data_IF_501010980757
#
_entry.id   IF_501010980757
#
_cell.length_a   1.000
_cell.length_b   1.000
_cell.length_c   1.000
_cell.angle_alpha   90.00
_cell.angle_beta   90.00
_cell.angle_gamma   90.00
#
_symmetry.space_group_name_H-M   'P 1'
#
loop_
_entity.id
_entity.type
_entity.pdbx_description
1 polymer ?
#
# COMPACT_ATOMS: atom_id res chain seq x y z
N UNK A 1 14.33 16.18 -23.37
CA UNK A 1 12.24 15.97 -23.19
C UNK A 1 12.50 16.26 -22.06
N UNK A 2 11.57 17.11 -21.40
CA UNK A 2 11.30 17.53 -19.64
C UNK A 2 10.13 16.27 -18.63
N UNK A 3 10.92 15.96 -17.62
CA UNK A 3 10.59 15.00 -16.93
C UNK A 3 8.65 15.34 -16.94
N UNK A 4 8.34 16.68 -17.35
CA UNK A 4 7.01 16.79 -16.45
C UNK A 4 6.09 16.65 -17.76
N UNK A 5 6.42 16.08 -18.71
CA UNK A 5 5.74 16.22 -20.03
C UNK A 5 4.60 14.68 -19.80
N UNK A 6 5.57 13.83 -18.89
CA UNK A 6 4.54 12.44 -18.61
C UNK A 6 3.35 13.00 -17.58
N UNK A 7 3.89 13.74 -16.64
CA UNK A 7 3.12 14.75 -15.58
C UNK A 7 1.28 14.93 -16.02
N UNK A 8 1.35 15.88 -17.33
CA UNK A 8 0.42 16.53 -17.90
C UNK A 8 -0.50 15.55 -18.66
N UNK A 9 0.15 14.16 -18.98
CA UNK A 9 -0.87 13.43 -19.88
C UNK A 9 -1.88 12.62 -18.92
N UNK A 10 -1.31 12.33 -17.78
CA UNK A 10 -2.39 12.13 -16.87
C UNK A 10 -3.34 13.00 -15.73
N UNK A 11 -3.08 14.09 -15.77
CA UNK A 11 -3.45 15.17 -15.27
C UNK A 11 -4.71 16.10 -15.93
N UNK A 12 -4.62 15.91 -17.46
CA UNK A 12 -5.79 16.54 -17.96
C UNK A 12 -6.06 15.49 -19.33
N UNK A 13 -7.33 14.59 -18.62
CA UNK A 13 -8.18 14.56 -19.72
C UNK A 13 -7.89 13.32 -20.51
N UNK A 14 -6.96 12.38 -20.43
CA UNK A 14 -7.21 11.51 -21.47
C UNK A 14 -8.43 9.78 -20.29
N UNK A 15 -9.23 9.53 -21.17
CA UNK A 15 -9.94 8.91 -20.89
C UNK A 15 -9.56 7.69 -20.17
N UNK A 16 -9.35 7.26 -18.96
CA UNK A 16 -9.70 5.99 -17.86
C UNK A 16 -8.57 6.29 -16.78
N UNK A 17 -7.86 7.24 -16.49
CA UNK A 17 -6.83 7.03 -15.14
C UNK A 17 -7.18 8.26 -14.03
N UNK A 18 -7.29 7.52 -13.12
CA UNK A 18 -8.09 8.93 -11.85
C UNK A 18 -7.73 8.16 -10.24
N UNK A 19 -7.71 9.54 -9.42
CA UNK A 19 -6.83 9.66 -8.32
C UNK A 19 -7.69 9.08 -7.65
N UNK A 20 -7.91 8.36 -6.86
CA UNK A 20 -8.56 7.39 -5.48
C UNK A 20 -9.00 8.42 -4.80
N UNK A 21 -10.30 8.83 -5.26
CA UNK A 21 -10.57 9.46 -3.68
C UNK A 21 -10.87 9.42 -2.25
N UNK A 22 -11.37 10.09 -1.17
CA UNK A 22 -11.42 10.01 0.08
C UNK A 22 -12.97 8.76 0.35
N UNK A 23 -13.92 8.84 -0.72
CA UNK A 23 -15.01 8.08 -0.71
C UNK A 23 -14.73 6.74 -0.93
N UNK A 24 -13.62 6.63 -2.22
CA UNK A 24 -13.10 5.04 -2.02
C UNK A 24 -12.30 4.30 -0.83
N UNK A 25 -12.16 4.91 -0.53
CA UNK A 25 -11.07 4.82 1.09
C UNK A 25 -12.35 4.25 2.51
N UNK A 26 -13.47 5.19 2.39
CA UNK A 26 -14.35 5.21 3.10
C UNK A 26 -15.68 4.37 3.03
N UNK A 27 -14.74 3.04 2.30
CA UNK A 27 -16.17 2.10 2.33
C UNK A 27 -15.44 0.77 3.38
N UNK A 28 -16.33 -0.16 3.02
CA UNK A 28 -15.57 -1.57 4.17
C UNK A 28 -14.24 -1.59 3.47
N UNK A 29 -13.78 -2.30 4.42
CA UNK A 29 -12.18 -2.49 4.43
C UNK A 29 -11.64 -3.44 3.63
N UNK A 30 -12.56 -4.70 3.99
CA UNK A 30 -12.22 -5.88 3.03
C UNK A 30 -12.93 -5.51 1.32
N UNK A 31 -13.50 -4.93 1.10
CA UNK A 31 -14.01 -4.39 -0.12
C UNK A 31 -12.82 -3.54 -0.95
N UNK A 32 -12.33 -2.47 0.07
CA UNK A 32 -11.37 -1.64 -0.37
C UNK A 32 -9.88 -2.66 -0.74
N UNK A 33 -9.56 -3.65 0.13
CA UNK A 33 -8.72 -4.57 0.28
C UNK A 33 -9.12 -5.28 -0.94
N UNK A 34 -9.61 -5.79 -1.29
CA UNK A 34 -10.06 -6.24 -3.05
C UNK A 34 -9.81 -5.30 -3.93
N UNK A 35 -10.82 -4.36 -4.17
CA UNK A 35 -10.28 -3.41 -5.05
C UNK A 35 -8.67 -2.57 -5.33
N UNK A 36 -8.42 -2.00 -4.56
CA UNK A 36 -6.81 -1.80 -4.21
C UNK A 36 -6.17 -2.69 -5.45
N UNK A 37 -6.42 -3.84 -5.42
CA UNK A 37 -4.99 -4.88 -6.25
C UNK A 37 -5.93 -4.60 -7.37
N UNK A 38 -4.54 -4.54 -8.65
CA UNK A 38 -4.35 -3.93 -9.44
C UNK A 38 -4.39 -1.95 -9.72
N UNK A 39 -4.92 -1.55 -8.71
CA UNK A 39 -4.12 -0.03 -8.88
C UNK A 39 -2.60 0.27 -8.89
N UNK A 40 -2.71 1.56 -9.16
CA UNK A 40 -1.19 1.78 -8.94
C UNK A 40 -0.85 2.68 -8.27
N UNK A 41 0.14 2.35 -7.21
CA UNK A 41 0.36 3.02 -5.71
C UNK A 41 1.70 4.33 -6.47
N UNK A 42 1.73 5.45 -6.52
CA UNK A 42 2.74 5.99 -6.73
C UNK A 42 3.16 7.09 -5.63
N UNK A 43 4.22 6.92 -5.60
CA UNK A 43 5.42 7.76 -4.46
C UNK A 43 6.14 8.79 -5.16
N UNK A 44 6.12 10.26 -5.16
CA UNK A 44 7.19 11.27 -5.77
C UNK A 44 8.33 11.52 -4.37
N UNK A 45 9.41 11.33 -4.74
CA UNK A 45 10.39 12.03 -3.83
C UNK A 45 11.56 12.53 -4.99
N UNK A 46 11.99 13.81 -4.49
CA UNK A 46 12.39 14.61 -5.21
C UNK A 46 12.26 15.05 -6.40
N UNK A 47 11.19 14.90 -6.80
CA UNK A 47 10.34 15.17 -8.45
C UNK A 47 10.19 13.68 -9.13
N UNK A 48 10.66 12.74 -8.16
CA UNK A 48 11.01 11.51 -8.91
C UNK A 48 9.43 10.92 -8.72
N UNK A 49 8.92 10.40 -9.63
CA UNK A 49 7.58 9.83 -9.41
C UNK A 49 8.39 7.76 -9.76
N UNK A 50 8.24 7.42 -8.45
CA UNK A 50 7.74 5.51 -8.79
C UNK A 50 6.54 4.71 -8.67
N UNK A 51 6.08 4.52 -9.57
CA UNK A 51 4.31 3.87 -9.90
C UNK A 51 4.57 2.02 -10.18
N UNK A 52 3.93 1.69 -8.93
CA UNK A 52 3.85 -0.07 -8.71
C UNK A 52 2.47 -0.24 -9.08
N UNK A 53 2.37 -1.31 -9.54
CA UNK A 53 0.68 -1.95 -9.43
C UNK A 53 0.88 -3.13 -8.11
N UNK A 54 -0.52 -2.69 -7.25
CA UNK A 54 -0.78 -3.47 -6.13
C UNK A 54 -1.21 -4.57 -6.56
N UNK A 55 -0.36 -5.95 -6.10
CA UNK A 55 -0.46 -7.42 -6.48
C UNK A 55 -1.23 -8.31 -5.06
N UNK A 56 -1.28 -7.65 -3.71
CA UNK A 56 -1.01 -8.47 -2.64
C UNK A 56 -1.83 -7.32 -1.13
N UNK A 57 -3.07 -7.45 -0.60
CA UNK A 57 -3.04 -6.93 0.10
C UNK A 57 -3.69 -7.67 1.45
N UNK A 58 -3.64 -7.16 2.72
CA UNK A 58 -4.63 -7.56 3.81
C UNK A 58 -5.44 -6.19 4.29
N UNK A 59 -6.62 -7.03 4.86
CA UNK A 59 -7.46 -6.25 5.33
C UNK A 59 -7.40 -6.28 7.15
N UNK A 60 -7.56 -4.95 7.92
CA UNK A 60 -7.89 -4.79 9.54
C UNK A 60 -8.69 -3.83 10.11
N UNK A 61 -9.43 -4.72 10.92
CA UNK A 61 -10.65 -4.00 11.38
C UNK A 61 -10.81 -3.61 12.97
N UNK A 62 -10.38 -2.81 13.10
CA UNK A 62 -9.79 -2.16 14.54
C UNK A 62 -11.17 -2.78 15.52
N UNK A 63 -12.27 -2.58 15.74
CA UNK A 63 -13.69 -3.01 16.44
C UNK A 63 -13.43 -4.65 17.03
N UNK A 64 -13.45 -5.64 15.50
CA UNK A 64 -13.46 -7.05 16.49
C UNK A 64 -12.35 -8.06 15.42
N UNK A 65 -11.24 -7.47 15.15
CA UNK A 65 -10.55 -7.86 14.46
C UNK A 65 -8.95 -7.68 15.40
N UNK A 66 -8.25 -9.16 16.09
CA UNK A 66 -7.39 -9.53 17.23
C UNK A 66 -6.63 -9.10 16.80
N UNK A 67 -6.11 -9.23 15.04
CA UNK A 67 -4.78 -9.36 14.50
C UNK A 67 -4.47 -7.52 14.57
N UNK A 68 -5.56 -6.71 14.59
CA UNK A 68 -5.93 -5.42 14.18
C UNK A 68 -5.20 -4.54 15.76
N UNK A 69 -3.83 -3.66 15.24
CA UNK A 69 -3.05 -2.90 16.70
C UNK A 69 -4.44 -2.09 17.40
N UNK A 70 -5.20 -1.66 17.11
CA UNK A 70 -6.45 -0.69 17.41
C UNK A 70 -7.67 -1.69 18.08
N UNK A 71 -7.21 -3.24 18.09
CA UNK A 71 -8.26 -4.36 18.27
C UNK A 71 -9.22 -3.98 19.76
N UNK A 72 -10.67 -3.69 19.17
CA UNK A 72 -11.50 -3.09 20.86
C UNK A 72 -11.30 -1.89 20.83
N UNK A 73 -10.81 -0.77 19.28
CA UNK A 73 -10.88 0.15 19.33
C UNK A 73 -9.44 1.32 20.57
N UNK A 74 -8.71 0.09 20.68
CA UNK A 74 -7.23 0.50 21.25
C UNK A 74 -6.68 1.84 20.99
N UNK A 75 -6.64 2.69 21.40
CA UNK A 75 -6.38 4.03 20.86
C UNK A 75 -5.02 4.37 21.90
N UNK A 76 -4.07 4.52 21.22
CA UNK A 76 -2.65 4.86 21.87
C UNK A 76 -2.10 5.96 20.82
N UNK A 77 -0.35 6.24 20.97
CA UNK A 77 0.27 7.46 20.34
C UNK A 77 0.50 5.90 19.05
N UNK A 78 0.86 5.07 19.03
CA UNK A 78 1.06 4.16 17.87
C UNK A 78 -0.11 3.49 17.24
N UNK A 79 -1.10 3.73 17.87
CA UNK A 79 -3.01 3.73 16.46
C UNK A 79 -3.25 4.81 16.00
N UNK A 80 -3.29 5.95 16.78
CA UNK A 80 -3.90 7.01 16.61
C UNK A 80 -3.83 7.59 15.23
N UNK A 81 -3.40 6.77 14.20
CA UNK A 81 -3.54 7.15 12.77
C UNK A 81 -4.27 6.02 12.21
N UNK A 82 -4.67 5.26 13.02
CA UNK A 82 -5.93 4.40 12.38
C UNK A 82 -7.08 4.79 12.67
N UNK A 83 -7.03 5.95 13.60
CA UNK A 83 -9.00 6.69 13.53
C UNK A 83 -8.87 8.52 12.90
N UNK A 84 -7.91 8.06 12.23
CA UNK A 84 -7.52 9.13 11.38
C UNK A 84 -8.85 9.38 9.98
N UNK A 85 -9.32 9.75 9.24
CA UNK A 85 -10.09 10.42 8.30
C UNK A 85 -9.54 9.24 7.49
N UNK A 86 -10.66 8.45 6.30
CA UNK A 86 -10.03 7.47 5.00
C UNK A 86 -9.38 7.99 4.33
N UNK A 87 -8.50 7.53 3.76
CA UNK A 87 -7.47 7.59 2.81
C UNK A 87 -6.20 8.46 3.33
N UNK A 88 -5.84 7.93 4.63
CA UNK A 88 -4.43 8.67 5.27
C UNK A 88 -3.54 7.56 5.22
N UNK A 89 -2.60 7.59 5.22
CA UNK A 89 -1.39 6.50 5.38
C UNK A 89 -0.91 6.01 7.02
N UNK A 90 -1.36 4.99 7.47
CA UNK A 90 -1.31 4.28 8.34
C UNK A 90 0.63 3.86 8.25
N UNK A 91 2.03 4.81 8.76
CA UNK A 91 2.81 3.86 8.68
C UNK A 91 3.42 3.35 10.31
N UNK A 92 3.32 2.22 10.81
CA UNK A 92 4.61 1.53 11.74
C UNK A 92 5.59 1.13 11.62
N UNK A 93 6.45 1.03 12.79
CA UNK A 93 7.91 0.64 12.33
C UNK A 93 7.40 -1.24 13.10
N UNK A 94 8.16 -1.96 12.67
CA UNK A 94 7.99 -3.22 12.81
C UNK A 94 9.33 -4.38 13.24
N UNK A 95 9.51 -4.80 14.49
CA UNK A 95 10.96 -5.82 14.50
C UNK A 95 11.71 -4.38 14.83
N UNK A 96 11.48 -3.54 15.18
CA UNK A 96 12.95 -2.46 14.92
C UNK A 96 13.39 -2.34 13.47
N UNK A 97 12.81 -2.49 12.60
CA UNK A 97 13.78 -2.12 11.57
C UNK A 97 12.83 -2.50 10.34
N UNK A 98 11.97 -2.58 9.80
CA UNK A 98 10.67 -2.47 8.67
C UNK A 98 9.44 -1.76 8.96
N UNK A 99 9.34 -0.76 8.17
CA UNK A 99 8.20 -0.14 8.11
C UNK A 99 6.85 -0.32 7.55
N UNK A 100 5.88 -0.46 7.68
CA UNK A 100 4.71 -1.15 6.82
C UNK A 100 3.55 -0.50 6.66
N UNK A 101 3.40 -0.07 5.04
CA UNK A 101 2.35 0.70 4.81
C UNK A 101 0.75 0.42 4.99
N UNK A 102 0.29 1.20 5.87
CA UNK A 102 -1.44 1.02 5.73
C UNK A 102 -1.99 1.96 4.64
N UNK A 103 -3.45 1.75 4.10
CA UNK A 103 -4.36 2.53 3.94
C UNK A 103 -5.55 2.78 4.56
N UNK A 104 -5.67 3.90 5.96
CA UNK A 104 -7.04 4.07 6.53
C UNK A 104 -8.26 3.28 5.61
N UNK A 105 -9.31 3.47 6.29
CA UNK A 105 -10.39 3.17 5.43
C UNK A 105 -11.60 3.29 6.51
N UNK A 106 -12.69 3.06 6.16
CA UNK A 106 -13.98 3.29 6.81
C UNK A 106 -14.04 4.83 7.01
N UNK A 107 -15.28 4.92 8.34
CA UNK A 107 -15.68 6.32 8.37
C UNK A 107 -14.27 7.04 9.52
N UNK A 108 -14.06 8.03 9.74
CA UNK A 108 -13.29 8.75 10.75
C UNK A 108 -13.34 8.48 12.57
N UNK A 109 -12.42 7.63 12.94
CA UNK A 109 -13.01 7.27 14.05
C UNK A 109 -13.12 5.59 14.11
N UNK A 110 -13.42 4.92 12.72
CA UNK A 110 -13.51 3.83 12.81
C UNK A 110 -12.00 3.43 12.71
N UNK A 111 -10.89 2.45 13.69
CA UNK A 111 -10.06 2.10 13.39
C UNK A 111 -9.63 1.15 12.42
N UNK A 112 -9.67 1.17 11.17
CA UNK A 112 -9.55 0.15 10.32
C UNK A 112 -8.49 0.64 8.93
N UNK A 113 -8.07 -0.29 8.51
CA UNK A 113 -6.83 0.14 7.47
C UNK A 113 -6.73 -0.93 6.87
N UNK A 114 -5.98 -1.46 5.21
CA UNK A 114 -5.67 -1.99 4.41
C UNK A 114 -4.12 -2.26 4.15
N UNK A 115 -3.15 -3.37 4.76
CA UNK A 115 -2.10 -3.46 4.62
C UNK A 115 -1.32 -3.29 3.34
N UNK A 116 -0.77 -2.71 2.47
CA UNK A 116 -0.05 -3.25 1.05
C UNK A 116 1.27 -4.09 1.36
N UNK A 117 1.06 -5.50 0.78
CA UNK A 117 2.19 -6.35 1.07
C UNK A 117 2.88 -6.47 -0.37
N UNK A 118 2.49 -6.46 -1.72
CA UNK A 118 3.20 -6.55 -2.42
C UNK A 118 2.82 -5.63 -3.62
N UNK A 119 3.52 -5.62 -4.58
CA UNK A 119 3.59 -5.10 -5.75
C UNK A 119 4.43 -5.20 -6.73
N UNK A 120 4.04 -4.95 -7.87
CA UNK A 120 5.27 -5.25 -8.88
C UNK A 120 5.57 -3.89 -9.99
N UNK A 121 6.71 -3.42 -10.40
CA UNK A 121 6.91 -1.87 -11.30
C UNK A 121 6.11 -2.25 -12.36
N UNK A 122 5.85 -0.75 -12.98
CA UNK A 122 4.79 -0.98 -14.16
C UNK A 122 6.08 -0.47 -15.19
N UNK A 123 7.28 -0.23 -15.22
CA UNK A 123 7.99 0.29 -16.54
C UNK A 123 9.32 -0.07 -15.95
N UNK A 124 10.59 -0.48 -16.67
CA UNK A 124 11.91 -0.71 -16.51
C UNK A 124 12.66 0.27 -15.77
N UNK A 125 12.13 1.85 -15.88
CA UNK A 125 12.53 2.81 -14.82
C UNK A 125 12.25 2.47 -13.29
N UNK A 126 10.72 2.42 -13.04
CA UNK A 126 10.27 1.71 -12.06
C UNK A 126 10.67 1.06 -11.24
N UNK A 127 11.37 -0.76 -12.13
CA UNK A 127 12.67 -1.38 -12.05
C UNK A 127 13.27 -0.88 -11.38
N UNK A 128 13.96 0.07 -12.45
CA UNK A 128 15.58 0.50 -11.47
C UNK A 128 15.42 0.81 -9.99
N UNK A 129 14.41 2.01 -9.97
CA UNK A 129 14.53 2.71 -8.68
C UNK A 129 14.18 1.26 -7.64
N UNK A 130 13.63 0.36 -7.76
CA UNK A 130 13.08 0.12 -6.70
C UNK A 130 14.42 -1.07 -6.35
N UNK A 131 15.52 -1.40 -7.91
CA UNK A 131 16.62 -2.29 -7.36
C UNK A 131 17.11 -1.57 -6.71
N UNK A 132 17.50 -0.12 -7.04
CA UNK A 132 18.87 0.85 -6.50
C UNK A 132 18.30 0.81 -4.92
N UNK A 133 17.03 1.31 -4.91
CA UNK A 133 16.56 1.59 -3.50
C UNK A 133 16.69 0.21 -2.63
N UNK A 134 16.74 -0.95 -3.00
CA UNK A 134 16.21 -1.93 -2.19
C UNK A 134 18.40 -2.92 -2.31
N UNK A 135 18.60 -2.60 -2.99
CA UNK A 135 20.16 -3.44 -3.38
C UNK A 135 21.34 -2.62 -3.85
N UNK A 136 20.92 -1.42 -4.36
CA UNK A 136 22.47 -0.64 -4.84
C UNK A 136 22.69 -1.31 -6.12
N UNK A 137 21.99 -1.38 -6.60
CA UNK A 137 21.93 -2.28 -7.77
C UNK A 137 21.06 -2.02 -9.15
N UNK A 138 21.80 -2.33 -10.48
CA UNK A 138 20.88 -1.97 -11.79
C UNK A 138 20.11 -3.20 -11.60
N UNK A 139 18.90 -3.60 -12.18
CA UNK A 139 18.10 -4.55 -12.06
C UNK A 139 19.03 -5.54 -13.28
N UNK A 140 19.85 -5.51 -13.80
CA UNK A 140 20.33 -6.69 -14.63
C UNK A 140 20.95 -7.51 -13.75
N UNK A 141 21.36 -6.88 -12.65
CA UNK A 141 22.83 -7.53 -11.62
C UNK A 141 21.82 -8.54 -10.50
N UNK A 142 20.69 -8.35 -10.27
CA UNK A 142 19.79 -8.78 -9.21
C UNK A 142 19.72 -10.12 -9.47
N UNK A 143 20.52 -10.96 -8.75
CA UNK A 143 20.19 -12.65 -8.46
C UNK A 143 18.48 -13.06 -8.73
N UNK A 144 18.52 -13.75 -8.90
CA UNK A 144 17.13 -14.29 -9.28
C UNK A 144 16.33 -14.58 -7.55
N UNK A 145 16.95 -14.71 -6.59
CA UNK A 145 16.63 -14.37 -5.40
C UNK A 145 16.13 -12.92 -5.04
N UNK A 146 16.92 -12.17 -5.24
CA UNK A 146 16.80 -10.39 -5.35
C UNK A 146 16.03 -10.52 -5.72
N UNK A 147 15.83 -10.25 -7.40
CA UNK A 147 14.34 -10.25 -8.28
C UNK A 147 12.92 -10.61 -7.89
N UNK A 148 13.10 -12.22 -6.93
CA UNK A 148 11.92 -12.89 -6.26
C UNK A 148 11.31 -11.80 -5.36
N UNK A 149 12.35 -11.36 -4.70
CA UNK A 149 12.42 -11.05 -2.93
C UNK A 149 12.19 -9.34 -3.40
N UNK A 150 11.57 -8.85 -4.50
CA UNK A 150 11.77 -6.99 -4.80
C UNK A 150 10.99 -6.70 -4.29
N UNK A 151 9.51 -6.72 -4.07
CA UNK A 151 8.39 -6.22 -3.39
C UNK A 151 7.42 -6.69 -3.15
N UNK A 152 7.64 -8.36 -2.68
CA UNK A 152 6.98 -9.63 -1.93
C UNK A 152 7.12 -9.52 -0.58
N UNK A 153 6.34 -8.47 -0.42
CA UNK A 153 6.17 -8.09 1.70
C UNK A 153 6.58 -6.61 1.77
N UNK A 154 5.61 -6.27 2.89
CA UNK A 154 5.60 -4.87 3.56
C UNK A 154 6.98 -4.09 3.38
N UNK A 155 7.67 -4.78 4.44
CA UNK A 155 9.19 -3.88 4.27
C UNK A 155 9.72 -3.93 3.23
N UNK A 156 9.90 -4.78 2.20
CA UNK A 156 10.44 -4.47 0.91
C UNK A 156 9.87 -3.87 0.31
N UNK A 157 8.37 -3.21 0.46
CA UNK A 157 7.97 -2.61 -0.32
C UNK A 157 7.79 -1.11 0.14
N UNK A 158 7.96 -0.52 0.91
CA UNK A 158 8.23 0.46 2.04
C UNK A 158 9.67 0.65 1.65
N UNK A 159 10.75 -0.01 1.72
CA UNK A 159 12.17 0.37 1.38
C UNK A 159 12.30 0.79 0.27
N UNK A 160 11.83 0.24 -1.17
CA UNK A 160 11.74 0.85 -2.75
C UNK A 160 10.75 2.11 -2.83
N UNK A 161 9.63 2.07 -1.75
CA UNK A 161 9.37 3.88 -1.68
C UNK A 161 9.75 4.67 -0.89
N UNK A 162 10.83 4.35 -0.12
CA UNK A 162 11.37 5.45 0.84
C UNK A 162 10.68 5.81 1.29
N UNK A 163 9.84 5.38 2.47
CA UNK A 163 8.90 5.38 3.25
C UNK A 163 9.05 5.07 4.64
N UNK A 164 9.04 5.76 5.48
CA UNK A 164 9.21 5.74 7.07
C UNK A 164 8.36 5.84 7.98
N UNK A 165 8.50 6.24 9.01
CA UNK A 165 7.41 7.05 10.51
C UNK A 165 7.19 8.34 9.58
N UNK A 166 8.45 8.83 9.01
CA UNK A 166 7.80 10.57 8.39
C UNK A 166 6.61 10.78 7.51
N UNK A 167 6.42 9.79 7.05
CA UNK A 167 5.32 9.96 6.18
C UNK A 167 3.69 9.18 6.61
N UNK A 168 4.10 8.64 8.13
CA UNK A 168 2.94 8.56 8.96
C UNK A 168 1.88 9.37 9.17
N UNK A 169 0.45 9.55 8.97
CA UNK A 169 -0.91 10.80 8.58
C UNK A 169 -0.86 11.25 7.32
N UNK A 170 0.36 10.82 6.23
CA UNK A 170 -0.35 11.43 5.01
C UNK A 170 -1.44 11.46 4.25
N UNK A 171 -2.44 12.15 3.51
CA UNK A 171 -2.90 12.21 3.05
C UNK A 171 -2.74 11.83 1.93
N UNK A 172 -3.95 10.66 1.52
CA UNK A 172 -3.22 9.52 0.27
C UNK A 172 -3.94 10.77 -1.28
N UNK A 173 -4.87 11.94 -0.88
CA UNK A 173 -5.00 12.82 -1.97
C UNK A 173 -4.43 13.65 -2.38
N UNK A 174 -3.23 14.39 -1.80
CA UNK A 174 -1.97 14.70 -2.37
C UNK A 174 -1.21 14.58 -3.48
N UNK A 175 -0.09 14.85 -3.60
CA UNK A 175 1.18 14.64 -4.74
C UNK A 175 2.47 13.52 -4.44
N UNK A 176 2.48 13.71 -3.21
CA UNK A 176 3.19 12.88 -2.43
C UNK A 176 3.20 11.18 -2.78
N UNK A 177 2.07 10.96 -2.15
CA UNK A 177 1.61 9.44 -1.94
C UNK A 177 0.30 9.34 -2.18
N UNK A 178 0.17 8.69 -3.61
CA UNK A 178 -1.26 8.52 -3.80
C UNK A 178 -1.43 7.05 -4.66
N UNK A 179 -2.96 6.78 -4.73
CA UNK A 179 -2.84 5.43 -5.68
C UNK A 179 -4.24 6.41 -6.63
N UNK A 180 -3.88 5.48 -8.15
CA UNK A 180 -4.41 5.95 -8.98
C UNK A 180 -5.38 4.78 -9.46
N UNK A 181 -6.47 5.00 -9.99
CA UNK A 181 -7.16 3.80 -10.80
C UNK A 181 -7.05 4.03 -12.42
N UNK A 182 -6.45 2.82 -12.83
CA UNK A 182 -6.10 2.79 -14.35
C UNK A 182 -7.12 1.99 -14.93
N UNK A 183 -8.39 2.05 -14.62
CA UNK A 183 -9.68 1.09 -15.29
C UNK A 183 -9.34 -0.29 -15.08
N UNK A 184 -8.30 -1.10 -14.86
CA UNK A 184 -7.63 -2.24 -14.64
C UNK A 184 -8.91 -2.75 -13.77
N UNK A 185 -9.26 -4.59 -14.06
CA UNK A 185 -10.05 -5.32 -13.31
C UNK A 185 -9.40 -6.36 -13.59
N UNK A 186 -8.78 -7.19 -12.13
CA UNK A 186 -8.33 -8.28 -12.15
C UNK A 186 -9.62 -9.41 -12.14
N UNK A 187 -8.67 -10.54 -12.70
CA UNK A 187 -9.79 -11.59 -13.32
C UNK A 187 -9.49 -12.57 -12.38
N UNK A 188 -8.62 -12.74 -11.66
CA UNK A 188 -8.42 -13.78 -10.37
C UNK A 188 -7.98 -13.20 -9.91
N UNK A 189 -8.67 -13.06 -8.42
CA UNK A 189 -8.42 -12.37 -7.01
C UNK A 189 -8.57 -13.86 -6.24
N UNK A 190 -7.24 -14.39 -5.69
CA UNK A 190 -7.33 -15.27 -4.36
C UNK A 190 -7.02 -14.37 -3.10
N UNK A 191 -8.10 -15.59 -2.25
CA UNK A 191 -8.13 -14.80 -1.50
C UNK A 191 -7.99 -16.39 -0.08
N UNK A 192 -6.98 -15.84 1.45
CA UNK A 192 -6.79 -17.02 2.04
C UNK A 192 -6.62 -16.16 3.63
N UNK A 193 -5.88 -16.74 4.27
CA UNK A 193 -5.43 -16.08 5.46
C UNK A 193 -4.63 -15.06 5.58
N UNK A 194 -4.56 -14.24 5.99
CA UNK A 194 -3.21 -13.29 6.48
C UNK A 194 -2.34 -13.85 7.31
N UNK A 195 -0.87 -13.49 7.20
CA UNK A 195 0.34 -13.89 7.11
C UNK A 195 1.19 -13.21 8.70
N UNK A 196 1.59 -14.08 9.59
CA UNK A 196 2.25 -13.40 10.64
C UNK A 196 1.09 -12.91 11.76
N UNK A 197 -0.06 -13.82 11.66
CA UNK A 197 -1.05 -13.24 12.64
C UNK A 197 -1.84 -14.40 13.45
N UNK A 198 -0.79 -15.62 14.00
CA UNK A 198 -1.21 -16.60 14.27
C UNK A 198 -1.49 -16.34 15.92
N UNK A 199 -0.66 -15.03 16.38
CA UNK A 199 -1.27 -15.06 18.08
C UNK A 199 -3.02 -14.59 17.85
N UNK A 200 -3.72 -14.25 16.60
CA UNK A 200 -5.10 -13.34 16.69
C UNK A 200 -5.87 -14.47 17.08
N UNK A 201 -6.03 -15.77 17.16
CA UNK A 201 -7.06 -16.12 17.86
C UNK A 201 -8.25 -16.74 16.68
N UNK A 202 -9.60 -16.64 16.68
CA UNK A 202 -9.98 -16.86 15.81
C UNK A 202 -9.92 -15.75 14.34
N UNK A 203 -9.36 -14.86 14.61
CA UNK A 203 -8.81 -14.00 13.92
C UNK A 203 -8.17 -14.26 13.21
N UNK A 204 -7.12 -15.24 13.44
CA UNK A 204 -5.60 -15.43 12.62
C UNK A 204 -6.60 -16.38 11.24
N UNK A 205 -7.91 -16.91 11.37
CA UNK A 205 -8.36 -17.72 10.61
C UNK A 205 -9.64 -17.23 9.37
N UNK A 206 -9.45 -15.30 9.76
CA UNK A 206 -10.67 -14.76 8.79
C UNK A 206 -9.67 -14.45 7.17
N UNK A 207 -10.17 -14.95 6.23
CA UNK A 207 -9.90 -14.71 5.29
C UNK A 207 -9.39 -13.40 4.06
N UNK A 208 -8.99 -12.67 4.87
CA UNK A 208 -8.85 -11.09 4.57
C UNK A 208 -7.32 -10.90 4.23
N UNK A 209 -6.63 -11.65 3.49
CA UNK A 209 -5.65 -11.30 2.64
C UNK A 209 -6.24 -11.98 1.25
N UNK A 210 -5.79 -10.65 0.28
CA UNK A 210 -6.31 -11.12 -1.59
C UNK A 210 -5.00 -10.85 -2.73
N UNK A 211 -4.66 -11.40 -3.36
CA UNK A 211 -3.55 -11.66 -3.84
C UNK A 211 -4.02 -12.01 -5.29
N UNK A 212 -2.90 -11.27 -6.41
CA UNK A 212 -3.04 -11.73 -7.96
C UNK A 212 -2.50 -13.05 -8.31
#
# INVERSE_FOLDING_TARGET
TAPWMWYDTFHNGGDGVKKLGRDFYGRNTVTVARELLSKHLVRVVDGTALTLRITETEAYIGRMDKACHAYNYRRTSRTETLFAPPGTAYIYLIYGLHHCLNLVTEAEGEPAAVLLRGAEPLSPADARLCAQRRFGREPEDLTSTQRKNLLNGPGKLCQALSLTRAQDGLALLGDELYVLDAGEQPKDIHTGKRIGIDYAQEAADFPWRFWL
#
